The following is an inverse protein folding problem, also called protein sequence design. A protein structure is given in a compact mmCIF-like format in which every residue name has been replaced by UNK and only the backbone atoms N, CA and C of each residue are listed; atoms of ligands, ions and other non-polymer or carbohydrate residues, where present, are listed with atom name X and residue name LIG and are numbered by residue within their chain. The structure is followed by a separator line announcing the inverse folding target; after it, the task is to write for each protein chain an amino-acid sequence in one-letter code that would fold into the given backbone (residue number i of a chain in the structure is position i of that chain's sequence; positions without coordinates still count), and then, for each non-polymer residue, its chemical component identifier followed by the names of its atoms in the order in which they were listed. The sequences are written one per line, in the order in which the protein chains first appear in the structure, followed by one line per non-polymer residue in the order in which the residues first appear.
data_IF_794621215253
#
_entry.id   IF_794621215253
#
_cell.length_a   1.000
_cell.length_b   1.000
_cell.length_c   1.000
_cell.angle_alpha   90.00
_cell.angle_beta   90.00
_cell.angle_gamma   90.00
#
_symmetry.space_group_name_H-M   'P 1'
#
loop_
_entity.id
_entity.type
_entity.pdbx_description
1 polymer ?
#
# COMPACT_ATOMS: atom_id res chain seq x y z
N UNK A 1 3.61 1.27 -15.72
CA UNK A 1 4.70 0.30 -15.10
C UNK A 1 5.86 1.24 -14.79
N UNK A 2 6.28 1.42 -13.52
CA UNK A 2 6.54 2.42 -13.51
C UNK A 2 8.54 2.11 -14.11
N UNK A 3 9.03 2.86 -14.48
CA UNK A 3 10.86 2.62 -15.20
C UNK A 3 11.86 2.55 -14.01
N UNK A 4 12.54 1.96 -14.45
CA UNK A 4 14.01 1.85 -13.67
C UNK A 4 14.52 3.15 -13.49
N UNK A 5 14.57 3.70 -14.40
CA UNK A 5 14.85 5.52 -14.10
C UNK A 5 14.61 6.03 -12.94
N UNK A 6 13.56 5.94 -12.59
CA UNK A 6 12.37 6.53 -11.10
C UNK A 6 13.15 6.08 -10.27
N UNK A 7 13.30 4.75 -10.00
CA UNK A 7 13.92 3.85 -9.08
C UNK A 7 15.26 4.93 -8.86
N UNK A 8 15.84 4.76 -9.79
CA UNK A 8 17.35 4.88 -9.68
C UNK A 8 17.52 6.57 -8.99
N UNK A 9 16.22 7.74 -8.86
CA UNK A 9 16.36 8.47 -8.89
C UNK A 9 15.43 9.13 -7.35
N UNK A 10 14.64 8.18 -7.12
CA UNK A 10 14.03 7.58 -5.65
C UNK A 10 15.17 6.94 -4.78
N UNK A 11 15.70 6.40 -5.25
CA UNK A 11 16.94 5.95 -4.21
C UNK A 11 17.71 7.39 -3.78
N UNK A 12 17.82 7.93 -5.10
CA UNK A 12 19.10 8.68 -4.58
C UNK A 12 18.68 10.09 -3.31
N UNK A 13 17.23 9.93 -3.62
CA UNK A 13 16.30 10.73 -2.61
C UNK A 13 16.67 9.95 -1.07
N UNK A 14 16.93 8.72 -0.86
CA UNK A 14 16.91 7.85 0.19
C UNK A 14 18.11 8.55 0.92
N UNK A 15 19.60 8.75 0.17
CA UNK A 15 20.44 9.71 1.08
C UNK A 15 20.51 10.35 1.92
N UNK A 16 19.61 11.21 1.85
CA UNK A 16 18.64 12.46 2.54
C UNK A 16 17.29 11.90 3.57
N UNK A 17 17.32 10.70 3.58
CA UNK A 17 15.75 10.15 3.92
C UNK A 17 16.01 8.82 4.56
N UNK A 18 14.60 8.01 4.73
CA UNK A 18 14.23 6.71 4.79
C UNK A 18 13.61 6.21 4.18
N UNK A 19 13.83 5.07 3.72
CA UNK A 19 12.53 3.77 3.29
C UNK A 19 12.36 2.97 4.14
N UNK A 20 10.55 2.69 4.07
CA UNK A 20 9.95 1.95 4.97
C UNK A 20 8.97 0.91 4.05
N UNK A 21 9.50 -0.44 3.76
CA UNK A 21 8.85 -1.27 3.15
C UNK A 21 7.53 -1.44 4.59
N UNK A 22 6.07 -1.00 3.75
CA UNK A 22 4.93 -1.17 5.12
C UNK A 22 3.88 -2.02 4.42
N UNK A 23 3.36 -2.80 5.33
CA UNK A 23 1.95 -3.69 4.74
C UNK A 23 1.33 -3.20 6.43
N UNK A 24 0.19 -3.43 5.61
CA UNK A 24 -1.60 -2.56 6.66
C UNK A 24 -2.20 -4.01 6.21
N UNK A 25 -2.63 -4.60 7.04
CA UNK A 25 -3.58 -5.89 7.16
C UNK A 25 -4.87 -5.63 7.29
N UNK A 26 -5.73 -6.57 6.86
CA UNK A 26 -7.29 -6.13 7.11
C UNK A 26 -7.47 -6.74 8.31
N UNK A 27 -8.82 -6.49 9.04
CA UNK A 27 -9.03 -6.77 10.52
C UNK A 27 -9.14 -8.34 10.23
N UNK A 28 -8.70 -9.30 10.68
CA UNK A 28 -8.95 -10.66 10.59
C UNK A 28 -8.68 -11.25 9.13
N UNK A 29 -7.65 -10.38 8.55
CA UNK A 29 -6.93 -10.82 7.25
C UNK A 29 -8.59 -11.21 6.29
N UNK A 30 -10.09 -10.27 6.33
CA UNK A 30 -10.96 -10.27 5.58
C UNK A 30 -10.48 -9.63 3.98
N UNK A 31 -11.36 -10.64 3.19
CA UNK A 31 -10.76 -9.77 1.85
C UNK A 31 -11.78 -9.08 1.37
N UNK A 32 -11.64 -7.61 1.99
CA UNK A 32 -12.23 -6.40 1.62
C UNK A 32 -12.25 -5.90 0.07
N UNK A 33 -10.84 -5.95 -0.32
CA UNK A 33 -10.77 -5.04 -1.69
C UNK A 33 -10.49 -6.04 -3.07
N UNK A 34 -10.84 -7.06 -2.90
CA UNK A 34 -10.84 -7.97 -4.01
C UNK A 34 -10.49 -9.06 -4.06
N UNK A 35 -9.87 -10.00 -5.30
CA UNK A 35 -9.38 -11.79 -5.40
C UNK A 35 -8.22 -10.93 -6.52
N UNK A 36 -7.30 -11.31 -6.22
CA UNK A 36 -6.70 -12.50 -6.87
C UNK A 36 -6.78 -13.77 -8.33
N UNK A 37 -6.31 -13.42 -9.77
CA UNK A 37 -7.39 -14.00 -10.83
C UNK A 37 -6.12 -13.39 -11.89
N UNK A 38 -5.70 -15.47 -12.10
CA UNK A 38 -4.81 -15.21 -13.20
C UNK A 38 -3.16 -14.64 -12.99
N UNK A 39 -2.98 -14.06 -11.81
CA UNK A 39 -1.63 -13.31 -10.97
C UNK A 39 -1.89 -11.56 -11.52
N UNK A 40 -3.22 -11.81 -11.66
CA UNK A 40 -4.10 -10.20 -11.76
C UNK A 40 -4.89 -9.68 -10.14
N UNK A 41 -4.59 -9.07 -9.71
CA UNK A 41 -5.64 -8.13 -8.27
C UNK A 41 -6.45 -7.61 -9.61
N UNK A 42 -7.71 -8.06 -8.75
CA UNK A 42 -9.51 -7.65 -9.80
C UNK A 42 -9.66 -6.98 -8.26
N UNK A 43 -10.21 -5.99 -8.18
CA UNK A 43 -11.16 -5.33 -7.11
C UNK A 43 -12.62 -5.79 -7.34
N UNK A 44 -13.25 -5.79 -6.31
CA UNK A 44 -14.77 -6.14 -6.21
C UNK A 44 -15.38 -4.88 -6.68
N UNK A 45 -15.04 -3.81 -6.81
CA UNK A 45 -15.47 -2.65 -7.63
C UNK A 45 -14.41 -2.03 -8.43
N UNK A 46 -14.44 -1.20 -9.62
CA UNK A 46 -13.63 -0.15 -9.67
C UNK A 46 -13.14 1.09 -8.51
N UNK A 47 -13.72 1.24 -8.09
CA UNK A 47 -13.81 2.08 -7.34
C UNK A 47 -12.86 2.27 -5.70
N UNK A 48 -12.31 0.99 -5.57
CA UNK A 48 -11.55 0.50 -5.13
C UNK A 48 -10.31 1.08 -5.29
N UNK A 49 -10.16 1.31 -6.65
CA UNK A 49 -8.63 1.43 -6.97
C UNK A 49 -8.12 2.92 -6.61
N UNK A 50 -9.43 3.70 -7.12
CA UNK A 50 -9.27 4.93 -6.78
C UNK A 50 -9.50 5.54 -5.75
N UNK A 51 -9.87 4.89 -4.30
CA UNK A 51 -9.84 4.70 -3.26
C UNK A 51 -8.31 4.93 -2.72
N UNK A 52 -7.63 4.02 -2.93
CA UNK A 52 -6.28 3.84 -2.65
C UNK A 52 -5.07 5.12 -3.71
N UNK A 53 -5.60 5.27 -4.75
CA UNK A 53 -4.75 6.02 -5.40
C UNK A 53 -5.09 7.36 -4.74
N UNK A 54 -6.14 8.37 -4.21
CA UNK A 54 -6.64 8.97 -3.58
C UNK A 54 -5.59 8.83 -2.42
N UNK A 55 -5.56 8.38 -1.85
CA UNK A 55 -4.98 7.78 -0.12
C UNK A 55 -3.76 8.23 -0.09
N UNK A 56 -3.30 7.86 -1.53
CA UNK A 56 -1.41 8.29 -1.69
C UNK A 56 -1.51 8.99 -2.33
N UNK A 57 -2.24 9.86 -2.72
CA UNK A 57 -2.16 11.25 -3.65
C UNK A 57 -2.14 11.94 -1.60
N UNK A 58 -2.95 12.13 -0.78
CA UNK A 58 -3.20 12.45 0.26
C UNK A 58 -1.94 12.60 0.82
N UNK A 59 -0.92 11.34 0.85
CA UNK A 59 0.22 11.51 1.79
C UNK A 59 1.10 11.96 1.16
N UNK A 60 0.98 12.85 0.20
CA UNK A 60 1.99 13.28 -0.68
C UNK A 60 1.69 14.80 -0.24
N UNK A 61 0.69 14.91 -0.53
CA UNK A 61 -0.28 16.65 -0.48
C UNK A 61 0.06 17.17 1.09
N UNK A 62 -0.41 15.96 2.68
CA UNK A 62 -0.09 16.38 3.83
C UNK A 62 0.59 16.86 4.35
N UNK A 63 1.63 15.65 4.06
CA UNK A 63 3.41 15.63 4.80
C UNK A 63 4.16 15.67 3.47
N UNK A 64 4.77 17.13 3.99
CA UNK A 64 5.66 17.69 2.57
C UNK A 64 7.26 16.32 3.65
N UNK A 65 7.65 16.15 2.20
CA UNK A 65 8.73 14.80 2.26
C UNK A 65 8.76 13.79 2.42
N UNK A 66 7.22 13.30 2.20
CA UNK A 66 6.82 12.01 2.41
C UNK A 66 6.40 11.51 0.80
N UNK A 67 6.88 10.57 0.55
CA UNK A 67 6.41 10.25 -0.95
C UNK A 67 6.33 8.39 -1.10
N UNK A 68 5.24 8.34 -1.38
CA UNK A 68 5.14 6.80 -1.27
C UNK A 68 5.72 6.21 -3.52
N UNK A 69 6.64 5.37 -3.34
CA UNK A 69 7.65 4.99 -4.15
C UNK A 69 6.88 3.54 -5.05
N UNK A 70 6.29 3.33 -4.64
CA UNK A 70 5.71 1.97 -4.88
C UNK A 70 4.15 1.36 -4.25
N UNK A 71 3.41 0.62 -4.51
CA UNK A 71 2.50 0.16 -4.04
C UNK A 71 1.74 -1.10 -4.27
N UNK A 72 0.98 -1.68 -3.50
CA UNK A 72 -0.06 -2.86 -4.72
C UNK A 72 -1.33 -2.66 -3.46
N UNK A 73 -2.02 -3.60 -3.77
CA UNK A 73 -3.47 -3.47 -3.42
C UNK A 73 -3.40 -5.31 -3.37
N UNK A 74 -3.47 -5.87 -2.42
CA UNK A 74 -4.21 -7.25 -2.01
C UNK A 74 -5.19 -7.24 -1.64
N UNK A 75 -5.63 -8.84 -1.90
CA UNK A 75 -7.36 -9.28 -1.27
C UNK A 75 -7.68 -8.49 -0.10
N UNK A 76 -6.57 -8.61 0.82
CA UNK A 76 -6.22 -8.33 2.49
C UNK A 76 -5.60 -7.79 3.04
N UNK A 77 -4.81 -7.09 2.49
CA UNK A 77 -3.56 -6.31 2.36
C UNK A 77 -3.38 -5.54 1.93
N UNK A 78 -2.59 -4.36 1.79
CA UNK A 78 -1.60 -3.51 1.02
C UNK A 78 -0.38 -3.24 1.87
N UNK A 79 0.32 -3.02 0.39
CA UNK A 79 2.19 -2.94 0.55
C UNK A 79 2.50 -1.39 -0.26
N UNK A 80 2.87 -0.65 0.87
CA UNK A 80 3.56 0.61 0.58
C UNK A 80 4.65 0.71 0.40
N UNK A 81 5.85 1.66 -0.24
CA UNK A 81 6.85 1.35 -0.02
C UNK A 81 7.25 2.72 -0.21
N UNK A 82 7.26 3.54 1.01
CA UNK A 82 7.40 4.81 1.62
C UNK A 82 8.81 5.47 2.13
N UNK A 83 8.81 6.84 1.41
CA UNK A 83 10.05 7.47 1.59
C UNK A 83 10.06 8.89 2.10
N UNK A 84 10.92 9.03 3.27
CA UNK A 84 10.52 10.16 4.45
C UNK A 84 11.84 10.49 4.47
N UNK A 85 11.82 11.92 4.40
CA UNK A 85 13.09 12.81 4.48
C UNK A 85 13.20 13.63 5.83
N UNK A 86 14.53 13.17 6.44
CA UNK A 86 15.31 13.23 7.69
C UNK A 86 14.51 15.07 7.88
N UNK A 87 15.04 15.80 7.43
CA UNK A 87 14.74 17.39 7.24
C UNK A 87 13.41 17.55 7.67
N UNK A 88 12.51 16.90 7.64
CA UNK A 88 10.69 17.06 7.84
C UNK A 88 10.25 16.37 9.07
N UNK A 89 11.33 15.81 9.90
CA UNK A 89 10.99 15.01 11.35
C UNK A 89 9.58 14.69 11.36
N UNK A 90 8.98 13.86 10.27
CA UNK A 90 7.92 13.10 9.97
C UNK A 90 7.82 11.60 10.56
N UNK A 91 6.54 11.45 11.11
CA UNK A 91 6.87 10.45 12.02
C UNK A 91 5.76 9.20 11.12
N UNK A 92 6.50 8.07 10.87
CA UNK A 92 5.57 7.04 9.66
C UNK A 92 4.40 6.62 9.92
N UNK A 93 4.26 6.84 11.77
CA UNK A 93 3.09 5.55 12.26
C UNK A 93 1.96 7.20 12.25
N UNK A 94 1.98 8.34 12.20
CA UNK A 94 1.28 9.47 11.44
C UNK A 94 0.55 9.25 10.00
N UNK A 95 1.88 9.32 9.15
CA UNK A 95 1.55 8.79 7.79
C UNK A 95 0.82 7.57 7.66
N UNK A 96 1.07 6.20 8.29
CA UNK A 96 0.06 5.59 8.14
C UNK A 96 -1.53 5.55 8.52
N UNK A 97 -1.65 6.45 9.47
CA UNK A 97 -2.26 6.50 10.31
C UNK A 97 -3.30 7.26 9.12
N UNK A 98 -3.59 8.23 8.69
CA UNK A 98 -3.26 8.98 7.68
C UNK A 98 -3.85 8.28 6.38
N UNK A 99 -3.16 7.66 6.02
CA UNK A 99 -3.51 6.46 4.85
C UNK A 99 -4.58 5.69 5.29
N UNK A 100 -4.82 5.16 6.33
CA UNK A 100 -5.74 4.19 6.67
C UNK A 100 -7.29 5.04 6.85
N UNK A 101 -7.04 6.33 7.71
CA UNK A 101 -8.37 7.18 8.11
C UNK A 101 -9.07 7.50 5.90
N UNK A 102 -7.82 8.06 5.52
CA UNK A 102 -8.19 8.09 3.74
C UNK A 102 -9.19 6.77 2.99
N UNK A 103 -8.72 5.66 3.25
CA UNK A 103 -9.05 4.11 2.78
C UNK A 103 -10.14 4.38 3.21
N UNK A 104 -10.63 4.34 4.89
CA UNK A 104 -11.88 3.89 5.64
C UNK A 104 -12.85 4.78 5.19
N UNK A 105 -12.49 6.14 4.95
CA UNK A 105 -13.76 6.85 4.86
C UNK A 105 -14.26 6.71 3.31
N UNK A 106 -13.28 6.45 2.57
CA UNK A 106 -13.81 5.58 0.77
C UNK A 106 -14.54 4.75 1.01
N UNK A 107 -14.02 3.29 1.69
CA UNK A 107 -14.83 2.38 1.45
C UNK A 107 -16.10 2.45 2.12
N UNK A 108 -15.94 3.28 3.57
CA UNK A 108 -17.84 3.42 3.62
C UNK A 108 -18.56 4.03 3.27
N UNK A 109 -17.82 5.60 2.17
CA UNK A 109 -18.73 5.74 1.53
C UNK A 109 -19.43 4.56 0.46
N UNK A 110 -18.54 3.72 -0.01
CA UNK A 110 -19.00 2.56 -0.87
C UNK A 110 -19.68 1.75 -0.26
N UNK A 111 -19.87 1.16 1.29
CA UNK A 111 -21.06 0.75 1.80
C UNK A 111 -22.37 1.37 1.90
N UNK A 112 -21.91 2.62 2.46
CA UNK A 112 -23.34 3.14 2.22
C UNK A 112 -24.26 3.35 0.44
N UNK A 113 -23.30 3.10 -0.21
CA UNK A 113 -24.07 3.17 -1.69
C UNK A 113 -24.04 2.00 -1.92
N UNK A 114 -24.18 1.00 -0.84
CA UNK A 114 -24.32 -0.47 -1.03
C UNK A 114 -23.52 -1.09 -2.32
N UNK A 115 -22.13 -0.85 -2.08
CA UNK A 115 -21.64 -1.23 -3.29
C UNK A 115 -20.12 -1.96 -3.25
N UNK A 116 -19.90 -2.51 -1.52
CA UNK A 116 -19.44 -3.45 -1.01
C UNK A 116 -19.96 -3.49 0.69
N UNK A 117 -19.71 -4.76 0.95
CA UNK A 117 -20.25 -5.26 2.41
C UNK A 117 -19.47 -4.51 3.06
N UNK A 118 -20.24 -4.40 4.21
CA UNK A 118 -19.66 -3.60 5.93
C UNK A 118 -18.97 -4.49 6.32
N UNK A 119 -17.69 -4.23 7.30
CA UNK A 119 -16.32 -4.67 7.63
C UNK A 119 -17.05 -5.21 9.13
N UNK A 120 -16.70 -6.15 9.65
CA UNK A 120 -16.72 -6.40 11.39
C UNK A 120 -15.67 -5.59 11.90
N UNK A 121 -16.40 -4.72 12.89
CA UNK A 121 -15.30 -3.77 13.68
C UNK A 121 -14.81 -3.19 13.21
N UNK A 122 -13.64 -2.95 12.51
CA UNK A 122 -12.77 -2.30 11.86
C UNK A 122 -11.85 -3.03 10.42
N UNK A 123 -12.01 -2.04 9.46
CA UNK A 123 -11.29 -2.36 8.23
C UNK A 123 -10.09 -2.71 8.20
N UNK A 124 -9.27 -1.96 9.32
CA UNK A 124 -8.04 -2.29 9.38
C UNK A 124 -7.29 -3.11 10.72
N UNK A 125 -6.28 -3.79 10.79
CA UNK A 125 -5.98 -4.51 12.14
C UNK A 125 -4.93 -2.83 12.63
N UNK A 126 -5.60 -3.07 14.30
CA UNK A 126 -4.56 -2.03 14.53
C UNK A 126 -2.84 -1.34 14.58
N UNK A 127 -2.50 -2.08 13.99
CA UNK A 127 -1.19 -2.50 13.96
C UNK A 127 -0.72 -2.26 12.20
N UNK A 128 0.26 -2.10 11.88
CA UNK A 128 0.82 -2.59 10.77
C UNK A 128 2.62 -3.01 10.72
N UNK A 129 3.12 -3.66 9.98
CA UNK A 129 4.61 -4.18 9.93
C UNK A 129 4.85 -3.20 8.77
N UNK A 130 6.45 -3.23 9.52
CA UNK A 130 7.12 -2.22 8.21
C UNK A 130 8.74 -2.58 8.26
N UNK A 131 9.41 -2.52 7.49
CA UNK A 131 10.64 -3.01 7.38
C UNK A 131 11.50 -1.81 6.37
N UNK A 132 12.66 -1.58 7.36
CA UNK A 132 13.83 -0.10 7.37
C UNK A 132 14.37 -0.68 6.07
N UNK A 133 14.64 -0.42 4.90
CA UNK A 133 15.42 0.27 3.62
C UNK A 133 16.64 0.13 3.87
N UNK A 134 17.64 -0.33 3.89
CA UNK A 134 18.76 -0.46 4.34
C UNK A 134 20.09 -0.06 3.22
N UNK A 135 19.56 -0.81 2.52
CA UNK A 135 20.58 -0.15 0.63
C UNK A 135 20.00 0.16 -0.59
N UNK A 136 20.36 0.15 -1.97
CA UNK A 136 20.31 0.21 -2.52
C UNK A 136 19.50 -1.17 -3.21
N UNK A 137 20.22 -2.35 -3.00
CA UNK A 137 19.79 -3.63 -3.15
C UNK A 137 18.47 -4.21 -2.01
N UNK A 138 18.46 -3.42 -0.92
CA UNK A 138 17.02 -4.07 0.03
C UNK A 138 15.81 -2.81 -0.93
N UNK A 139 16.37 -1.94 -1.15
CA UNK A 139 15.35 -1.11 -1.59
C UNK A 139 14.68 -1.81 -3.50
N UNK A 140 15.49 -2.01 -4.31
CA UNK A 140 15.23 -2.64 -5.27
C UNK A 140 14.63 -4.15 -4.80
N UNK A 141 15.13 -4.80 -4.20
CA UNK A 141 14.45 -6.38 -3.86
C UNK A 141 12.53 -5.68 -3.20
N UNK A 142 12.65 -5.01 -2.30
CA UNK A 142 10.98 -4.45 -2.13
C UNK A 142 10.78 -4.02 -3.09
N UNK A 143 11.12 -3.18 -3.69
CA UNK A 143 10.06 -2.44 -5.40
C UNK A 143 9.57 -3.41 -6.24
N UNK A 144 10.47 -4.41 -6.27
CA UNK A 144 10.30 -6.09 -6.92
C UNK A 144 8.95 -6.61 -6.59
N UNK A 145 9.44 -6.65 -5.06
CA UNK A 145 8.58 -7.42 -4.63
C UNK A 145 7.12 -7.31 -4.49
N UNK A 146 6.88 -5.47 -4.42
CA UNK A 146 5.25 -5.03 -4.34
C UNK A 146 5.05 -5.59 -6.12
N UNK A 147 5.61 -5.15 -6.68
CA UNK A 147 5.64 -5.05 -8.53
C UNK A 147 4.78 -6.95 -9.00
N UNK A 148 5.62 -7.53 -8.06
CA UNK A 148 5.45 -8.86 -8.60
C UNK A 148 4.16 -9.99 -7.19
N UNK A 149 3.43 -9.28 -6.59
CA UNK A 149 3.20 -9.61 -5.61
C UNK A 149 1.81 -10.37 -5.86
N UNK A 150 0.93 -9.83 -6.96
CA UNK A 150 -0.03 -10.56 -7.45
C UNK A 150 0.22 -12.04 -7.94
N UNK A 151 1.41 -11.92 -8.63
CA UNK A 151 1.75 -13.32 -9.51
C UNK A 151 2.54 -14.13 -8.58
N UNK A 152 3.14 -13.79 -7.58
CA UNK A 152 3.72 -14.45 -6.49
C UNK A 152 2.67 -15.30 -5.83
N UNK A 153 1.51 -14.14 -4.96
CA UNK A 153 0.57 -14.88 -4.51
C UNK A 153 -0.55 -15.59 -5.38
N UNK A 154 -0.64 -15.88 -6.38
CA UNK A 154 -1.39 -16.59 -7.51
C UNK A 154 -0.48 -17.95 -7.76
N UNK A 155 0.51 -17.65 -7.41
CA UNK A 155 1.44 -19.02 -7.79
C UNK A 155 1.57 -19.69 -6.64
N UNK A 156 1.34 -19.55 -5.44
CA UNK A 156 1.40 -19.86 -4.21
C UNK A 156 -0.01 -20.49 -3.90
N UNK A 157 -1.13 -20.00 -3.88
CA UNK A 157 -2.33 -20.07 -3.69
C UNK A 157 -3.18 -20.33 -4.77
N UNK A 158 -3.35 -19.73 -5.84
CA UNK A 158 -4.55 -19.57 -7.05
C UNK A 158 -4.75 -20.90 -7.38
N UNK A 159 -4.22 -22.05 -8.01
CA UNK A 159 -4.11 -23.40 -8.32
C UNK A 159 -4.89 -24.39 -7.08
N UNK A 160 -5.27 -24.23 -5.89
CA UNK A 160 -5.57 -24.51 -4.73
C UNK A 160 -7.14 -24.46 -4.54
N UNK A 161 -7.81 -22.85 -4.87
CA UNK A 161 -9.06 -22.54 -4.83
C UNK A 161 -9.85 -23.05 -5.71
#
# INVERSE_FOLDING_TARGET
MKHRSNMRMRYFRYESGYSYFVTICTYKRFHAFGKIADGVFVPWVSEIEDIFRDAIVNIEKLFEGATVDNWVVMPDHVHLLITILNENDLNLGEVVASFKRSVVFGYMDLVHKGRVPMFNRSLFQKNFYDHVVRNEEDYSNVYDYIENNPVVWWNRYGNGM
#
